data_IF_536449478319
#
_entry.id   IF_536449478319
#
_cell.length_a   1.000
_cell.length_b   1.000
_cell.length_c   1.000
_cell.angle_alpha   90.00
_cell.angle_beta   90.00
_cell.angle_gamma   90.00
#
_symmetry.space_group_name_H-M   'P 1'
#
loop_
_entity.id
_entity.type
_entity.pdbx_description
1 polymer ?
#
# COMPACT_ATOMS: atom_id res chain seq x y z
N UNK A 1 29.51 -27.24 16.72
CA UNK A 1 31.11 -27.15 16.45
C UNK A 1 31.98 -27.21 17.18
N UNK A 2 32.88 -27.82 17.61
CA UNK A 2 34.54 -28.03 18.04
C UNK A 2 34.99 -27.16 17.62
N UNK A 3 35.63 -25.77 17.39
CA UNK A 3 36.50 -24.54 16.80
C UNK A 3 37.60 -24.82 16.94
N UNK A 4 38.05 -26.05 17.66
CA UNK A 4 39.72 -26.22 17.49
C UNK A 4 40.25 -26.61 18.89
N UNK A 5 41.26 -27.35 19.21
CA UNK A 5 42.19 -27.96 20.39
C UNK A 5 43.18 -26.62 20.83
N UNK A 6 43.56 -25.78 20.34
CA UNK A 6 44.30 -24.61 20.16
C UNK A 6 43.43 -23.25 19.98
N UNK A 7 44.28 -21.93 20.39
CA UNK A 7 43.35 -21.29 20.29
C UNK A 7 43.99 -20.35 18.78
N UNK A 8 44.78 -20.96 18.03
CA UNK A 8 44.80 -20.75 16.42
C UNK A 8 44.66 -21.60 15.98
N UNK A 9 44.12 -22.85 16.18
CA UNK A 9 43.22 -23.16 15.61
C UNK A 9 41.65 -22.54 15.51
N UNK A 10 41.42 -22.37 16.82
CA UNK A 10 39.82 -22.03 16.53
C UNK A 10 39.87 -21.31 15.95
N UNK A 11 40.89 -19.86 15.83
CA UNK A 11 41.00 -18.27 15.44
C UNK A 11 40.63 -18.95 13.73
N UNK A 12 41.59 -19.45 13.04
CA UNK A 12 41.66 -20.21 12.11
C UNK A 12 40.23 -20.74 11.33
N UNK A 13 39.39 -21.67 11.79
CA UNK A 13 38.15 -22.27 11.34
C UNK A 13 37.52 -21.11 11.89
N UNK A 14 37.36 -19.96 12.86
CA UNK A 14 36.16 -19.17 12.86
C UNK A 14 36.33 -18.18 11.31
N UNK A 15 37.40 -17.93 10.98
CA UNK A 15 37.80 -17.39 9.93
C UNK A 15 37.00 -17.74 9.10
N UNK A 16 37.49 -18.77 9.05
CA UNK A 16 36.69 -19.97 7.50
C UNK A 16 35.00 -19.89 7.53
N UNK A 17 34.66 -20.09 8.88
CA UNK A 17 33.29 -20.04 9.26
C UNK A 17 32.44 -18.19 8.89
N UNK A 18 33.03 -17.38 9.06
CA UNK A 18 32.99 -15.83 8.75
C UNK A 18 32.75 -15.86 7.48
N UNK A 19 33.95 -15.92 6.44
CA UNK A 19 33.37 -16.42 5.17
C UNK A 19 32.79 -16.88 4.20
N UNK A 20 32.09 -18.18 5.20
CA UNK A 20 31.07 -18.99 4.28
C UNK A 20 29.69 -18.58 5.12
N UNK A 21 29.59 -18.10 6.12
CA UNK A 21 28.49 -17.47 6.59
C UNK A 21 27.57 -16.68 5.71
N UNK A 22 26.33 -17.11 5.32
CA UNK A 22 25.25 -16.24 4.43
C UNK A 22 24.31 -16.21 5.10
N UNK A 23 23.47 -14.85 6.20
CA UNK A 23 22.87 -14.64 6.70
C UNK A 23 21.14 -15.20 5.70
N UNK A 24 20.64 -16.55 5.79
CA UNK A 24 19.46 -16.33 5.15
C UNK A 24 18.55 -14.84 5.54
N UNK A 25 17.82 -14.81 4.24
CA UNK A 25 16.38 -13.89 3.96
C UNK A 25 15.67 -14.45 5.30
N UNK A 26 15.23 -13.89 6.30
CA UNK A 26 14.05 -14.62 7.28
C UNK A 26 12.85 -14.68 6.27
N UNK A 27 11.86 -16.16 6.45
CA UNK A 27 11.25 -16.40 5.44
C UNK A 27 10.07 -15.24 6.07
N UNK A 28 9.58 -14.68 4.97
CA UNK A 28 8.21 -13.45 4.80
C UNK A 28 6.98 -14.45 4.99
N UNK A 29 6.15 -14.31 6.20
CA UNK A 29 4.79 -15.06 6.03
C UNK A 29 4.00 -14.39 5.56
N UNK A 30 4.37 -14.06 4.11
CA UNK A 30 3.08 -13.48 3.13
C UNK A 30 1.71 -13.58 3.82
N UNK A 31 0.94 -12.63 4.40
CA UNK A 31 -0.44 -13.31 3.73
C UNK A 31 -1.51 -12.48 3.25
N UNK A 32 -2.42 -13.40 2.25
CA UNK A 32 -2.50 -13.23 1.10
C UNK A 32 -3.89 -12.28 1.30
N UNK A 33 -4.41 -11.80 2.41
CA UNK A 33 -5.93 -10.51 2.65
C UNK A 33 -5.70 -10.02 1.55
N UNK A 34 -5.01 -9.26 0.84
CA UNK A 34 -5.00 -8.19 -0.15
C UNK A 34 -5.31 -8.56 -1.10
N UNK A 35 -4.65 -9.64 -1.80
CA UNK A 35 -4.46 -10.36 -2.69
C UNK A 35 -5.94 -11.07 -3.06
N UNK A 36 -6.56 -11.39 -2.32
CA UNK A 36 -8.32 -11.94 -2.69
C UNK A 36 -9.13 -11.18 -2.09
N UNK A 37 -9.08 -10.19 -1.44
CA UNK A 37 -9.94 -9.14 -1.78
C UNK A 37 -10.34 -8.43 -3.02
N UNK A 38 -9.13 -8.36 -3.73
CA UNK A 38 -9.14 -7.56 -4.58
C UNK A 38 -9.25 -8.57 -6.15
N UNK A 39 -9.29 -9.31 -5.93
CA UNK A 39 -8.85 -10.41 -7.36
C UNK A 39 -10.59 -10.34 -8.21
N UNK A 40 -11.48 -10.08 -6.95
CA UNK A 40 -13.27 -9.93 -7.18
C UNK A 40 -13.86 -8.89 -7.71
N UNK A 41 -13.15 -7.46 -7.25
CA UNK A 41 -13.36 -6.24 -6.88
C UNK A 41 -13.57 -5.52 -8.30
N UNK A 42 -14.90 -5.91 -8.64
CA UNK A 42 -15.29 -5.23 -9.94
C UNK A 42 -16.01 -3.97 -9.53
N UNK A 43 -15.21 -2.61 -9.65
CA UNK A 43 -15.65 -0.97 -8.89
C UNK A 43 -17.24 -1.08 -9.78
N UNK A 44 -18.29 -1.29 -9.19
CA UNK A 44 -19.66 -1.15 -9.41
C UNK A 44 -19.74 0.47 -8.78
N UNK A 45 -19.92 0.66 -9.97
CA UNK A 45 -20.07 2.57 -9.61
C UNK A 45 -21.60 2.96 -9.16
N UNK A 46 -21.87 2.12 -8.59
CA UNK A 46 -23.49 2.08 -8.22
C UNK A 46 -23.99 1.45 -7.06
N UNK A 47 -23.67 2.01 -5.77
CA UNK A 47 -23.79 1.04 -4.52
C UNK A 47 -25.63 1.24 -4.15
N UNK A 48 -26.29 0.53 -4.55
CA UNK A 48 -27.32 -0.06 -4.19
C UNK A 48 -27.20 0.00 -2.69
N UNK A 49 -28.41 1.00 -2.44
CA UNK A 49 -28.60 0.69 -0.90
C UNK A 49 -28.85 -0.81 -0.27
N UNK A 50 -27.95 -0.62 0.90
CA UNK A 50 -28.35 -2.01 1.44
C UNK A 50 -30.11 -1.63 2.11
N UNK A 51 -30.92 -2.75 2.66
CA UNK A 51 -32.11 -2.85 3.50
C UNK A 51 -31.80 -2.69 5.04
N UNK A 52 -32.06 -0.94 5.24
CA UNK A 52 -31.47 -0.54 6.87
C UNK A 52 -30.58 0.15 6.62
N UNK A 53 -30.15 0.56 5.60
CA UNK A 53 -28.85 1.81 5.65
C UNK A 53 -29.70 3.53 5.37
N UNK A 54 -29.53 3.77 6.13
CA UNK A 54 -29.74 5.77 6.62
C UNK A 54 -28.87 5.96 5.54
N UNK A 55 -29.68 7.03 5.09
CA UNK A 55 -28.86 8.23 5.01
C UNK A 55 -28.04 8.76 5.92
N UNK A 56 -26.72 9.36 5.42
CA UNK A 56 -26.26 10.53 5.89
C UNK A 56 -26.47 11.85 5.79
N UNK A 57 -26.46 12.07 7.44
CA UNK A 57 -26.85 14.17 7.39
C UNK A 57 -26.74 14.80 6.21
N UNK A 58 -25.71 14.74 5.91
CA UNK A 58 -24.93 15.43 4.83
C UNK A 58 -25.13 15.49 3.20
N UNK A 59 -26.02 13.73 3.40
CA UNK A 59 -26.11 13.73 1.59
C UNK A 59 -27.55 14.16 1.24
N UNK A 60 -27.89 15.25 1.79
CA UNK A 60 -28.60 16.13 1.25
C UNK A 60 -28.15 17.83 0.99
N UNK A 61 -26.81 17.54 2.20
CA UNK A 61 -26.19 19.37 2.68
C UNK A 61 -25.33 19.69 0.89
N UNK A 62 -26.46 20.51 0.31
CA UNK A 62 -25.76 21.36 -0.87
C UNK A 62 -24.42 22.09 -0.20
N UNK A 63 -23.08 21.45 -0.25
CA UNK A 63 -22.01 22.18 -0.83
C UNK A 63 -21.28 23.23 -1.65
N UNK A 64 -22.31 23.88 -1.91
CA UNK A 64 -22.52 24.58 -3.59
C UNK A 64 -23.01 26.25 -2.79
N UNK A 65 -22.95 26.95 -1.69
CA UNK A 65 -23.66 28.01 -1.51
C UNK A 65 -22.12 29.48 -1.22
N UNK A 66 -21.33 28.55 -0.89
CA UNK A 66 -19.91 29.42 -0.98
C UNK A 66 -18.89 29.60 -1.93
N UNK A 67 -18.89 30.55 -3.11
CA UNK A 67 -18.07 30.88 -4.13
C UNK A 67 -16.46 30.52 -3.70
N UNK A 68 -16.08 31.16 -2.96
CA UNK A 68 -15.00 31.06 -2.03
C UNK A 68 -14.22 29.54 -1.86
N UNK A 69 -15.18 28.79 -1.23
CA UNK A 69 -15.17 27.18 -1.08
C UNK A 69 -14.99 26.12 -2.31
N UNK A 70 -15.68 26.29 -3.29
CA UNK A 70 -15.68 26.25 -4.46
C UNK A 70 -13.80 26.46 -5.25
N UNK A 71 -13.83 27.70 -5.14
CA UNK A 71 -12.68 28.14 -6.04
C UNK A 71 -11.17 27.59 -4.59
N UNK A 72 -11.09 27.65 -3.89
CA UNK A 72 -10.14 26.63 -3.16
C UNK A 72 -10.25 25.25 -3.49
N UNK A 73 -11.05 24.95 -3.51
CA UNK A 73 -11.64 23.13 -3.68
C UNK A 73 -11.23 22.98 -4.94
N UNK A 74 -11.45 24.03 -6.10
CA UNK A 74 -10.56 23.67 -7.15
C UNK A 74 -9.28 23.86 -7.38
N UNK A 75 -8.38 24.97 -6.82
CA UNK A 75 -7.19 24.62 -7.00
C UNK A 75 -6.20 23.53 -5.86
N UNK A 76 -7.14 23.14 -5.34
CA UNK A 76 -6.40 21.78 -4.58
C UNK A 76 -6.90 20.96 -5.41
N UNK A 77 -8.05 20.62 -5.75
CA UNK A 77 -7.82 18.94 -6.98
C UNK A 77 -6.58 19.43 -7.85
N UNK A 78 -6.43 20.80 -8.72
CA UNK A 78 -5.52 20.72 -9.14
C UNK A 78 -4.30 21.01 -8.96
N UNK A 79 -3.78 21.27 -7.70
CA UNK A 79 -2.65 20.76 -7.21
C UNK A 79 -2.13 19.62 -6.89
N UNK A 80 -3.05 18.75 -6.94
CA UNK A 80 -2.87 17.36 -6.45
C UNK A 80 -3.81 16.12 -7.25
N UNK A 81 -3.75 16.82 -8.74
CA UNK A 81 -4.50 16.02 -10.20
C UNK A 81 -2.63 15.28 -10.22
N UNK A 82 -3.11 13.92 -9.69
CA UNK A 82 -1.74 12.59 -10.11
C UNK A 82 -2.46 12.17 -11.74
N UNK A 83 -1.47 12.80 -12.93
CA UNK A 83 -2.13 11.66 -13.97
C UNK A 83 -1.04 10.53 -13.98
N UNK A 84 -1.39 9.46 -13.72
CA UNK A 84 -0.82 8.26 -14.20
C UNK A 84 -0.06 7.93 -15.54
N UNK A 85 1.24 7.71 -15.68
CA UNK A 85 2.03 7.90 -17.31
C UNK A 85 1.35 6.63 -17.96
N UNK A 86 0.37 5.78 -17.85
CA UNK A 86 0.00 4.10 -18.17
C UNK A 86 -0.69 4.77 -19.30
N UNK A 87 -0.65 4.53 -20.59
CA UNK A 87 -1.67 4.68 -21.08
C UNK A 87 -3.35 3.14 -20.97
N UNK A 88 -4.60 3.79 -21.13
CA UNK A 88 -5.31 2.85 -20.86
C UNK A 88 -5.95 3.15 -19.58
N UNK A 89 -5.69 3.64 -18.67
CA UNK A 89 -6.69 3.79 -17.34
C UNK A 89 -7.29 4.75 -18.09
N UNK A 90 -8.25 5.42 -18.01
CA UNK A 90 -8.85 6.51 -18.51
C UNK A 90 -8.59 7.47 -17.40
N UNK A 91 -7.70 9.02 -17.85
CA UNK A 91 -7.56 9.84 -16.97
C UNK A 91 -9.15 10.55 -16.41
N UNK A 92 -9.66 10.51 -14.88
CA UNK A 92 -10.48 11.15 -15.09
C UNK A 92 -10.15 12.60 -15.06
N UNK A 93 -10.58 13.11 -15.56
CA UNK A 93 -10.52 14.43 -15.93
C UNK A 93 -10.49 15.53 -14.70
N UNK A 94 -9.28 15.95 -14.33
CA UNK A 94 -9.81 16.83 -12.74
C UNK A 94 -10.65 18.31 -13.42
#
# INVERSE_FOLDING_TARGET
MQLGKTLDECAARYRGFCKKYRPQAKPEKRNHWGSHLLAGMKIKVKSKKSPGQLSLPWDKQRVSESTEVQEVAEKFIQANCYQPPVPGIGSLKC
#
